data_IF_199957997133
#
_entry.id   IF_199957997133
#
_cell.length_a   1.000
_cell.length_b   1.000
_cell.length_c   1.000
_cell.angle_alpha   90.00
_cell.angle_beta   90.00
_cell.angle_gamma   90.00
#
_symmetry.space_group_name_H-M   'P 1'
#
loop_
_entity.id
_entity.type
_entity.pdbx_description
1 polymer ?
#
# COMPACT_ATOMS: atom_id res chain seq x y z
N UNK A 1 -48.26 47.09 -38.19
CA UNK A 1 -46.70 47.13 -36.93
C UNK A 1 -46.18 45.53 -36.89
N UNK A 2 -45.15 45.40 -37.86
CA UNK A 2 -44.06 44.00 -37.20
C UNK A 2 -43.32 44.23 -36.08
N UNK A 3 -43.29 43.34 -35.46
CA UNK A 3 -42.46 43.41 -34.47
C UNK A 3 -42.86 41.92 -33.36
N UNK A 4 -42.38 40.84 -33.79
CA UNK A 4 -41.31 40.89 -32.73
C UNK A 4 -41.36 39.68 -31.20
N UNK A 5 -41.75 38.16 -31.81
CA UNK A 5 -41.63 37.15 -31.12
C UNK A 5 -40.86 36.30 -31.13
N UNK A 6 -39.70 35.58 -31.27
CA UNK A 6 -38.38 35.10 -31.16
C UNK A 6 -37.33 35.29 -30.28
N UNK A 7 -36.92 34.49 -29.03
CA UNK A 7 -35.75 34.50 -28.72
C UNK A 7 -36.38 33.96 -27.18
N UNK A 8 -36.12 32.68 -27.24
CA UNK A 8 -36.60 32.17 -25.67
C UNK A 8 -36.19 30.53 -25.80
N UNK A 9 -35.15 29.89 -26.42
CA UNK A 9 -35.27 27.94 -26.74
C UNK A 9 -33.45 27.66 -26.45
N UNK A 10 -32.99 28.49 -25.90
CA UNK A 10 -31.37 28.26 -25.94
C UNK A 10 -30.40 27.94 -24.76
N UNK A 11 -31.28 27.89 -23.61
CA UNK A 11 -30.52 27.71 -22.64
C UNK A 11 -30.68 26.53 -21.26
N UNK A 12 -31.22 25.73 -22.08
CA UNK A 12 -31.43 24.35 -21.56
C UNK A 12 -30.62 23.01 -22.44
N UNK A 13 -29.66 23.47 -23.12
CA UNK A 13 -28.51 22.68 -24.03
C UNK A 13 -27.44 22.61 -23.06
N UNK A 14 -26.98 23.33 -22.41
CA UNK A 14 -25.69 23.89 -21.91
C UNK A 14 -25.50 23.07 -20.57
N UNK A 15 -26.54 22.71 -19.98
CA UNK A 15 -26.39 21.92 -18.37
C UNK A 15 -26.72 20.37 -18.59
N UNK A 16 -27.09 19.67 -19.77
CA UNK A 16 -26.64 18.43 -20.03
C UNK A 16 -25.41 17.47 -20.27
N UNK A 17 -24.70 18.68 -21.10
CA UNK A 17 -23.17 18.32 -21.39
C UNK A 17 -22.40 18.62 -20.49
N UNK A 18 -22.12 19.06 -19.33
CA UNK A 18 -21.79 19.60 -18.22
C UNK A 18 -21.62 18.35 -17.02
N UNK A 19 -22.98 17.60 -17.12
CA UNK A 19 -23.38 16.21 -16.17
C UNK A 19 -22.91 14.75 -16.68
N UNK A 20 -23.16 14.68 -17.95
CA UNK A 20 -22.53 13.51 -18.85
C UNK A 20 -20.94 13.34 -18.51
N UNK A 21 -19.97 14.84 -19.26
CA UNK A 21 -19.05 14.60 -18.97
C UNK A 21 -17.76 14.16 -17.28
N UNK A 22 -18.56 15.25 -16.53
CA UNK A 22 -18.53 14.92 -14.93
C UNK A 22 -19.06 13.49 -14.55
N UNK A 23 -20.21 13.09 -14.53
CA UNK A 23 -20.27 11.36 -14.62
C UNK A 23 -19.47 10.41 -15.06
N UNK A 24 -18.79 10.84 -16.32
CA UNK A 24 -17.98 9.76 -17.38
C UNK A 24 -16.58 9.90 -16.59
N UNK A 25 -16.50 10.89 -15.98
CA UNK A 25 -14.73 11.38 -15.26
C UNK A 25 -15.14 10.43 -13.91
N UNK A 26 -16.01 10.64 -13.43
CA UNK A 26 -16.31 10.09 -11.61
C UNK A 26 -15.81 8.26 -11.91
N UNK A 27 -16.90 8.13 -13.20
CA UNK A 27 -16.85 6.46 -13.34
C UNK A 27 -15.51 5.86 -13.76
N UNK A 28 -14.56 6.78 -14.41
CA UNK A 28 -13.16 6.72 -14.58
C UNK A 28 -12.62 6.22 -13.06
N UNK A 29 -12.53 7.34 -12.33
CA UNK A 29 -11.48 7.48 -11.02
C UNK A 29 -12.28 6.44 -10.34
N UNK A 30 -13.47 5.69 -10.26
CA UNK A 30 -13.90 4.40 -9.56
C UNK A 30 -13.22 3.20 -9.92
N UNK A 31 -13.24 3.20 -11.50
CA UNK A 31 -12.60 1.92 -12.22
C UNK A 31 -11.40 1.75 -11.88
N UNK A 32 -10.30 3.08 -12.05
CA UNK A 32 -9.38 3.31 -11.28
C UNK A 32 -9.18 2.71 -9.91
N UNK A 33 -9.88 3.29 -9.09
CA UNK A 33 -9.72 2.73 -7.78
C UNK A 33 -9.93 1.59 -7.49
N UNK A 34 -10.85 0.85 -8.02
CA UNK A 34 -11.18 -0.46 -8.05
C UNK A 34 -9.92 -1.24 -8.66
N UNK A 35 -9.29 -0.92 -9.50
CA UNK A 35 -8.04 -1.58 -9.94
C UNK A 35 -7.12 -1.84 -9.41
N UNK A 36 -7.00 -0.54 -8.72
CA UNK A 36 -6.01 -0.19 -7.19
C UNK A 36 -6.03 -1.18 -6.52
N UNK A 37 -7.56 -1.56 -5.86
CA UNK A 37 -7.45 -2.42 -4.84
C UNK A 37 -7.16 -3.90 -5.24
N UNK A 38 -7.15 -4.28 -6.10
CA UNK A 38 -6.77 -5.82 -6.52
C UNK A 38 -5.54 -5.87 -6.65
N UNK A 39 -4.76 -4.69 -7.21
CA UNK A 39 -3.14 -4.51 -6.98
C UNK A 39 -2.46 -4.47 -6.08
N UNK A 40 -3.56 -3.70 -4.70
CA UNK A 40 -2.75 -3.56 -3.40
C UNK A 40 -3.96 -3.70 -2.21
N UNK A 41 -4.08 -5.24 -2.28
CA UNK A 41 -5.12 -5.72 -1.45
C UNK A 41 -4.83 -5.56 -0.11
N UNK A 42 -5.23 -5.12 0.72
CA UNK A 42 -5.11 -4.97 2.41
C UNK A 42 -3.93 -6.49 2.94
N UNK A 43 -4.13 -7.29 2.51
CA UNK A 43 -3.19 -9.08 2.51
C UNK A 43 -1.58 -8.63 2.22
N UNK A 44 -1.92 -8.13 0.92
CA UNK A 44 0.06 -7.57 0.68
C UNK A 44 0.31 -6.13 1.54
N UNK A 45 -0.41 -5.68 1.84
CA UNK A 45 0.51 -4.05 2.50
C UNK A 45 0.41 -5.04 4.06
N UNK A 46 -0.40 -6.39 4.88
CA UNK A 46 0.20 -7.15 6.13
C UNK A 46 1.14 -7.80 5.75
N UNK A 47 1.50 -8.37 4.62
CA UNK A 47 2.64 -9.16 4.47
C UNK A 47 4.06 -8.68 4.43
N UNK A 48 4.22 -7.37 3.56
CA UNK A 48 5.10 -6.50 3.71
C UNK A 48 5.16 -5.82 4.66
N UNK A 49 4.37 -5.39 5.67
CA UNK A 49 4.74 -5.07 7.12
C UNK A 49 5.31 -6.12 7.80
N UNK A 50 4.68 -7.26 7.84
CA UNK A 50 5.35 -8.69 8.86
C UNK A 50 6.71 -8.43 8.12
N UNK A 51 7.14 -8.65 7.32
CA UNK A 51 8.40 -8.79 6.78
C UNK A 51 9.34 -7.47 7.31
N UNK A 52 8.64 -6.60 7.39
CA UNK A 52 9.45 -4.84 7.29
C UNK A 52 9.78 -5.15 8.99
N UNK A 53 8.44 -5.77 9.75
CA UNK A 53 8.94 -6.27 11.12
C UNK A 53 9.77 -7.24 11.45
N UNK A 54 9.48 -8.40 10.70
CA UNK A 54 10.87 -9.43 10.98
C UNK A 54 11.91 -9.49 10.57
N UNK A 55 12.11 -8.51 9.72
CA UNK A 55 13.69 -8.41 8.65
C UNK A 55 14.39 -7.52 9.46
N UNK A 56 13.40 -5.92 9.93
CA UNK A 56 14.17 -5.09 9.77
C UNK A 56 14.11 -4.70 11.52
N UNK A 57 12.67 -4.14 11.81
CA UNK A 57 12.35 -4.19 13.83
C UNK A 57 12.77 -4.73 14.34
N UNK A 58 12.51 -5.57 14.42
CA UNK A 58 12.94 -6.57 16.04
C UNK A 58 14.12 -6.95 15.93
N UNK A 59 15.16 -7.75 14.68
CA UNK A 59 16.39 -7.65 14.65
C UNK A 59 17.24 -6.14 14.90
N UNK A 60 16.69 -5.10 15.06
CA UNK A 60 17.50 -3.84 15.50
C UNK A 60 17.03 -3.54 16.73
N UNK A 61 16.03 -3.82 17.29
CA UNK A 61 15.67 -3.86 18.65
C UNK A 61 16.72 -4.70 19.32
N UNK A 62 16.51 -6.23 19.19
CA UNK A 62 17.31 -6.78 19.77
C UNK A 62 19.16 -6.69 19.72
N UNK A 63 19.34 -6.23 18.63
CA UNK A 63 20.53 -5.60 18.92
C UNK A 63 21.26 -4.30 19.31
N UNK A 64 19.72 -2.95 19.92
CA UNK A 64 20.08 -1.92 20.40
C UNK A 64 20.90 -2.70 21.97
N UNK A 65 21.94 -2.36 22.07
CA UNK A 65 22.91 -2.41 23.29
C UNK A 65 22.37 -1.84 24.45
N UNK A 66 21.42 -0.56 24.26
CA UNK A 66 20.65 -0.11 25.56
C UNK A 66 19.76 -0.56 25.88
N UNK A 67 18.81 -1.68 25.03
CA UNK A 67 18.24 -2.23 25.27
C UNK A 67 18.75 -3.69 26.00
N UNK A 68 19.79 -3.79 25.83
CA UNK A 68 20.05 -5.32 26.08
C UNK A 68 20.18 -5.63 27.62
N UNK A 69 20.46 -4.43 28.66
CA UNK A 69 19.97 -4.61 29.83
C UNK A 69 18.70 -5.09 30.23
N UNK A 70 18.11 -4.16 30.08
CA UNK A 70 16.10 -4.40 29.77
C UNK A 70 16.09 -5.75 29.59
N UNK A 71 16.34 -5.68 28.54
CA UNK A 71 15.76 -7.56 28.25
C UNK A 71 16.22 -8.22 29.50
N UNK A 72 17.49 -8.33 29.88
CA UNK A 72 18.34 -9.10 30.94
C UNK A 72 17.57 -9.08 32.24
N UNK A 73 17.02 -7.85 32.53
CA UNK A 73 16.13 -7.51 33.42
C UNK A 73 14.77 -8.00 33.59
N UNK A 74 14.44 -7.76 32.14
CA UNK A 74 12.87 -8.18 31.61
C UNK A 74 12.78 -9.57 30.65
N UNK A 75 13.16 -10.11 30.57
CA UNK A 75 13.13 -11.30 29.70
C UNK A 75 11.29 -11.49 28.54
N UNK A 76 11.81 -11.08 27.22
CA UNK A 76 10.32 -10.77 26.62
C UNK A 76 9.73 -9.59 26.35
N UNK A 77 10.54 -8.53 27.11
CA UNK A 77 10.54 -7.08 26.89
C UNK A 77 10.33 -6.74 25.69
N UNK A 78 11.69 -6.61 25.06
CA UNK A 78 11.63 -6.32 23.34
C UNK A 78 10.97 -7.04 22.62
N UNK A 79 10.36 -7.96 22.88
CA UNK A 79 9.66 -8.82 21.68
C UNK A 79 7.90 -8.20 22.14
N UNK A 80 7.39 -7.83 23.65
CA UNK A 80 6.62 -7.08 23.73
C UNK A 80 6.33 -5.98 23.15
N UNK A 81 7.80 -4.90 22.84
CA UNK A 81 7.70 -3.76 22.22
C UNK A 81 7.20 -3.79 21.06
N UNK A 82 8.44 -4.61 20.27
CA UNK A 82 7.94 -4.71 19.07
C UNK A 82 6.88 -5.44 18.52
N UNK A 83 5.85 -5.97 19.05
CA UNK A 83 4.21 -6.27 18.85
C UNK A 83 3.63 -5.38 19.28
N UNK A 84 3.67 -4.56 19.99
CA UNK A 84 3.13 -3.25 20.53
C UNK A 84 3.31 -2.46 19.33
N UNK A 85 4.00 -1.82 18.78
CA UNK A 85 4.19 -1.69 17.68
C UNK A 85 3.89 -1.52 16.35
N UNK A 86 3.94 -2.81 16.18
CA UNK A 86 3.28 -3.45 15.36
C UNK A 86 2.05 -3.50 14.81
N UNK A 87 1.22 -3.06 16.08
CA UNK A 87 -0.29 -3.05 15.83
C UNK A 87 -0.47 -1.23 15.64
N UNK A 88 -0.08 -0.81 16.23
CA UNK A 88 -0.14 0.90 15.60
C UNK A 88 0.19 1.28 14.45
N UNK A 89 1.76 0.34 13.66
CA UNK A 89 1.59 0.52 12.58
C UNK A 89 0.58 -0.09 11.71
N UNK A 90 -0.08 -1.26 12.28
CA UNK A 90 -1.11 -2.41 10.93
C UNK A 90 -2.20 -1.55 11.62
N UNK A 91 -2.66 -0.75 12.30
CA UNK A 91 -3.84 0.99 12.16
C UNK A 91 -3.62 1.65 11.51
N UNK A 92 -2.45 2.06 11.48
CA UNK A 92 -2.14 3.37 10.61
C UNK A 92 -2.25 3.30 8.94
N UNK A 93 -1.42 2.45 8.60
CA UNK A 93 -1.38 1.54 7.48
C UNK A 93 -2.69 1.32 6.58
N UNK A 94 -3.23 0.86 7.36
CA UNK A 94 -5.06 0.16 6.94
C UNK A 94 -5.22 1.38 6.71
N UNK A 95 -5.95 2.52 8.09
CA UNK A 95 -6.26 3.79 7.76
C UNK A 95 -6.15 4.54 6.54
N UNK A 96 -4.33 4.29 6.58
CA UNK A 96 -4.10 5.13 4.93
C UNK A 96 -4.63 4.77 3.55
N UNK A 97 -4.63 3.40 3.75
CA UNK A 97 -4.62 2.22 2.36
C UNK A 97 -6.09 2.90 1.11
N UNK A 98 -7.11 3.37 1.45
CA UNK A 98 -7.82 4.40 1.04
C UNK A 98 -7.54 5.37 0.46
N UNK A 99 -6.35 6.16 0.90
CA UNK A 99 -5.57 7.58 -0.29
C UNK A 99 -4.29 6.78 -1.29
N UNK A 100 -3.96 5.56 -1.12
CA UNK A 100 -3.04 4.98 -1.72
C UNK A 100 -3.89 4.42 -2.90
N UNK A 101 -5.10 3.81 -2.57
CA UNK A 101 -5.80 3.33 -3.90
C UNK A 101 -6.36 4.62 -4.47
N UNK A 102 -6.98 5.58 -3.74
CA UNK A 102 -7.20 6.89 -4.71
C UNK A 102 -6.56 7.58 -5.67
N UNK A 103 -5.14 7.56 -5.01
CA UNK A 103 -4.15 7.98 -6.14
C UNK A 103 -3.73 7.16 -6.77
N UNK A 104 -3.27 5.78 -6.80
CA UNK A 104 -3.03 5.44 -7.75
C UNK A 104 -4.24 4.60 -8.65
N UNK A 105 -5.15 4.59 -8.32
CA UNK A 105 -6.55 4.84 -8.91
C UNK A 105 -6.46 5.89 -9.95
N UNK A 106 -6.19 6.93 -9.47
CA UNK A 106 -6.09 8.11 -10.08
C UNK A 106 -5.06 8.47 -11.37
N UNK A 107 -4.11 7.85 -11.25
CA UNK A 107 -3.15 7.15 -12.19
C UNK A 107 -3.62 6.03 -13.36
N UNK A 108 -4.26 5.05 -13.16
CA UNK A 108 -5.00 4.21 -14.09
C UNK A 108 -6.10 4.91 -14.78
N UNK A 109 -6.61 5.45 -14.29
CA UNK A 109 -7.92 6.11 -14.61
C UNK A 109 -7.29 7.73 -16.04
N UNK A 110 -6.14 8.12 -15.49
CA UNK A 110 -5.84 9.16 -16.27
C UNK A 110 -5.14 8.36 -17.73
N UNK A 111 -4.42 7.24 -17.37
CA UNK A 111 -3.61 6.41 -18.49
C UNK A 111 -4.08 5.11 -19.28
N UNK A 112 -4.84 4.97 -19.09
CA UNK A 112 -5.72 3.90 -19.33
C UNK A 112 -7.42 4.42 -19.70
N UNK A 113 -7.90 4.07 -20.92
CA UNK A 113 -9.18 4.28 -21.31
C UNK A 113 -10.33 3.53 -20.50
N UNK A 114 -11.92 3.63 -20.94
CA UNK A 114 -12.78 2.87 -20.51
C UNK A 114 -12.09 1.29 -21.03
N UNK A 115 -12.39 1.02 -21.99
CA UNK A 115 -11.51 -0.45 -22.42
C UNK A 115 -10.57 -1.15 -21.94
N UNK A 116 -9.65 -0.60 -21.75
CA UNK A 116 -8.29 -0.73 -20.63
C UNK A 116 -8.76 -0.66 -19.40
N UNK A 117 -9.61 -0.04 -18.53
CA UNK A 117 -9.59 -0.04 -17.35
C UNK A 117 -10.60 -1.62 -17.00
N UNK A 118 -11.51 -2.03 -17.99
CA UNK A 118 -12.13 -3.05 -17.82
C UNK A 118 -11.25 -3.84 -18.28
N UNK A 119 -10.64 -4.34 -18.89
CA UNK A 119 -9.65 -5.43 -19.35
C UNK A 119 -9.28 -5.57 -18.36
N UNK A 120 -8.24 -4.49 -17.70
CA UNK A 120 -6.94 -5.06 -16.37
C UNK A 120 -7.80 -5.22 -15.08
N UNK A 121 -8.93 -4.71 -15.11
CA UNK A 121 -9.79 -4.92 -13.84
C UNK A 121 -10.45 -6.27 -14.16
N UNK A 122 -10.42 -6.99 -15.02
CA UNK A 122 -11.26 -8.39 -15.93
C UNK A 122 -9.53 -9.39 -15.35
N UNK A 123 -8.45 -8.97 -15.71
CA UNK A 123 -7.92 -9.89 -15.68
C UNK A 123 -6.87 -9.72 -14.15
N UNK A 124 -7.17 -8.50 -13.34
CA UNK A 124 -7.25 -8.77 -12.12
C UNK A 124 -7.96 -9.33 -11.36
N UNK A 125 -9.07 -9.63 -11.60
CA UNK A 125 -9.91 -10.48 -10.93
C UNK A 125 -10.02 -11.31 -11.15
N UNK A 126 -9.12 -12.11 -12.14
CA UNK A 126 -9.18 -13.68 -12.60
C UNK A 126 -8.78 -14.30 -11.42
N UNK A 127 -9.26 -16.13 -11.82
CA UNK A 127 -8.24 -16.57 -10.71
C UNK A 127 -6.75 -16.59 -11.03
N UNK A 128 -6.75 -16.57 -11.89
CA UNK A 128 -5.06 -16.36 -12.50
C UNK A 128 -4.19 -15.42 -11.55
N UNK A 129 -4.76 -14.63 -11.66
CA UNK A 129 -3.92 -13.24 -10.84
C UNK A 129 -3.83 -13.06 -9.40
N UNK A 130 -5.28 -13.69 -9.07
CA UNK A 130 -5.71 -14.56 -7.75
C UNK A 130 -4.81 -15.09 -7.11
N UNK A 131 -4.37 -15.76 -7.47
CA UNK A 131 -3.35 -16.86 -7.72
C UNK A 131 -1.52 -16.56 -7.52
N UNK A 132 -1.35 -15.70 -8.48
CA UNK A 132 -0.18 -15.37 -8.56
C UNK A 132 -0.34 -14.00 -7.37
N UNK A 133 -1.50 -13.57 -6.93
CA UNK A 133 -0.83 -12.40 -6.01
C UNK A 133 -0.90 -13.20 -4.75
N UNK A 134 -1.76 -14.38 -4.42
CA UNK A 134 -1.89 -14.95 -3.24
C UNK A 134 -0.05 -15.41 -3.17
N UNK A 135 0.28 -16.20 -4.05
CA UNK A 135 1.49 -16.75 -4.37
C UNK A 135 2.82 -15.27 -3.68
N UNK A 136 2.74 -14.29 -3.84
CA UNK A 136 3.49 -13.26 -3.88
C UNK A 136 3.25 -12.83 -2.35
N UNK A 137 2.12 -12.65 -1.98
CA UNK A 137 2.02 -12.30 -0.52
C UNK A 137 2.62 -13.63 0.49
N UNK A 138 2.33 -14.60 -0.01
CA UNK A 138 3.17 -16.05 1.15
C UNK A 138 4.07 -15.55 0.57
N UNK A 139 5.26 -15.67 -0.23
CA UNK A 139 6.11 -15.17 -0.78
C UNK A 139 6.91 -14.12 0.17
N UNK A 140 6.04 -13.36 0.21
CA UNK A 140 6.61 -11.59 0.98
C UNK A 140 6.39 -12.02 2.70
N UNK A 141 5.46 -12.93 3.11
CA UNK A 141 5.17 -13.59 4.50
C UNK A 141 6.45 -14.26 4.62
N UNK A 142 6.42 -15.15 4.15
CA UNK A 142 7.64 -16.09 4.52
C UNK A 142 9.23 -15.71 4.00
N UNK A 143 9.54 -14.47 3.86
CA UNK A 143 11.07 -14.32 3.16
C UNK A 143 11.55 -14.29 4.75
N UNK A 144 13.09 -14.61 4.63
CA UNK A 144 14.04 -14.52 5.41
C UNK A 144 14.44 -13.01 5.66
N UNK A 145 14.65 -12.97 7.17
CA UNK A 145 15.57 -11.25 7.63
C UNK A 145 16.65 -11.29 5.97
N UNK A 146 16.48 -9.88 5.58
CA UNK A 146 17.66 -9.73 4.82
C UNK A 146 19.09 -9.58 5.93
N UNK A 147 19.74 -10.64 5.23
CA UNK A 147 20.85 -10.82 6.25
C UNK A 147 22.14 -9.18 5.87
N UNK A 148 22.77 -9.24 6.88
CA UNK A 148 23.28 -7.81 6.78
C UNK A 148 24.27 -7.66 5.87
N UNK A 149 24.31 -8.15 5.26
CA UNK A 149 25.22 -7.90 3.54
C UNK A 149 24.70 -8.89 2.02
N UNK A 150 23.72 -8.90 2.23
CA UNK A 150 23.02 -9.66 1.32
C UNK A 150 22.30 -8.69 0.26
N UNK A 151 22.53 -8.30 -0.78
CA UNK A 151 21.55 -8.09 -1.91
C UNK A 151 20.29 -8.63 -2.05
N UNK A 152 18.99 -7.81 -2.06
CA UNK A 152 17.91 -7.86 -2.82
C UNK A 152 17.40 -9.25 -1.43
N UNK A 153 16.64 -9.20 -1.09
CA UNK A 153 15.46 -10.36 0.06
C UNK A 153 15.09 -11.25 -1.59
N UNK A 154 15.75 -12.32 -1.75
CA UNK A 154 15.19 -13.09 -2.90
C UNK A 154 14.24 -13.91 -2.13
N UNK A 155 13.01 -13.53 -2.77
CA UNK A 155 11.54 -14.04 -2.31
C UNK A 155 11.91 -14.94 -3.78
N UNK A 156 11.40 -16.63 -2.57
CA UNK A 156 11.52 -17.54 -3.75
C UNK A 156 10.16 -17.62 -3.48
N UNK A 157 8.88 -17.20 -4.65
CA UNK A 157 7.36 -17.29 -4.47
C UNK A 157 7.52 -19.09 -4.88
N UNK A 158 6.45 -19.59 -4.50
CA UNK A 158 6.40 -20.90 -5.21
C UNK A 158 5.84 -20.44 -6.44
N UNK A 159 6.15 -21.10 -7.32
CA UNK A 159 6.61 -20.77 -8.83
C UNK A 159 4.73 -20.99 -9.33
N UNK A 160 4.67 -19.73 -10.14
CA UNK A 160 3.18 -19.31 -10.32
C UNK A 160 3.23 -21.26 -11.48
N UNK A 161 1.93 -21.21 -11.67
CA UNK A 161 1.85 -22.41 -12.61
C UNK A 161 2.17 -22.47 -14.17
N UNK A 162 2.73 -23.04 -15.25
CA UNK A 162 2.50 -22.52 -16.18
C UNK A 162 0.84 -21.55 -16.67
N UNK A 163 0.28 -22.30 -16.55
CA UNK A 163 -1.26 -21.51 -16.82
C UNK A 163 -1.25 -20.43 -16.36
N UNK A 164 -0.51 -19.83 -14.96
CA UNK A 164 -0.54 -18.07 -14.60
C UNK A 164 0.43 -17.86 -15.71
N UNK A 165 1.67 -18.21 -15.83
CA UNK A 165 2.48 -17.55 -16.74
C UNK A 165 1.89 -17.01 -18.16
N UNK A 166 1.35 -18.25 -18.58
CA UNK A 166 0.62 -18.00 -19.90
C UNK A 166 -0.17 -16.89 -19.97
N UNK A 167 -1.21 -16.73 -18.95
CA UNK A 167 -2.37 -15.92 -18.48
C UNK A 167 -1.73 -14.58 -18.24
N UNK A 168 -0.70 -14.40 -17.72
CA UNK A 168 -0.15 -13.25 -17.19
C UNK A 168 0.47 -12.93 -18.30
N UNK A 169 1.39 -13.40 -19.32
CA UNK A 169 2.01 -13.62 -20.76
C UNK A 169 1.17 -12.63 -21.56
N UNK A 170 -0.08 -13.20 -21.47
CA UNK A 170 -1.16 -12.59 -22.55
C UNK A 170 -1.69 -11.29 -22.19
N UNK A 171 -1.90 -10.89 -20.95
CA UNK A 171 -2.30 -9.99 -20.31
C UNK A 171 -0.85 -8.83 -20.34
N UNK A 172 -0.03 -9.44 -20.75
CA UNK A 172 1.15 -8.30 -20.37
C UNK A 172 1.34 -7.99 -22.24
N UNK A 173 1.20 -8.81 -22.94
CA UNK A 173 1.04 -8.16 -24.74
C UNK A 173 -0.21 -7.52 -25.26
N UNK A 174 -1.29 -6.83 -24.00
CA UNK A 174 -2.20 -6.49 -24.40
C UNK A 174 -1.96 -4.88 -24.04
N UNK A 175 -2.24 -4.13 -24.75
CA UNK A 175 -2.34 -2.56 -24.76
C UNK A 175 -2.05 -2.12 -23.54
N UNK A 176 -3.45 -2.32 -22.69
CA UNK A 176 -3.87 -2.31 -21.26
C UNK A 176 -2.10 -2.70 -20.26
N UNK A 177 -2.21 -3.88 -20.40
CA UNK A 177 -0.77 -4.20 -19.67
C UNK A 177 0.57 -3.45 -19.95
N UNK A 178 1.04 -3.56 -21.52
CA UNK A 178 1.90 -2.08 -21.37
C UNK A 178 1.64 -1.05 -21.17
N UNK A 179 0.48 -0.61 -20.92
CA UNK A 179 0.38 1.27 -20.22
C UNK A 179 0.79 1.02 -18.80
N UNK A 180 0.04 -0.29 -18.20
CA UNK A 180 0.18 -0.24 -16.71
C UNK A 180 2.07 -0.68 -16.58
N UNK A 181 2.63 -1.14 -17.25
CA UNK A 181 4.31 -1.73 -16.96
C UNK A 181 4.52 -0.28 -17.66
N UNK A 182 5.08 1.14 -18.26
CA UNK A 182 4.69 1.72 -18.59
C UNK A 182 5.12 3.01 -17.16
N UNK A 183 3.68 2.91 -16.86
CA UNK A 183 3.42 3.84 -15.57
C UNK A 183 4.08 2.91 -14.09
N UNK A 184 4.81 1.88 -14.44
CA UNK A 184 5.07 1.50 -12.71
C UNK A 184 6.06 2.64 -12.25
N UNK A 185 6.68 3.07 -12.65
CA UNK A 185 7.97 4.22 -11.98
C UNK A 185 7.02 5.08 -11.13
N UNK A 186 6.28 5.86 -11.48
CA UNK A 186 4.96 6.16 -11.08
C UNK A 186 4.31 5.73 -9.86
N UNK A 187 3.37 4.80 -10.27
CA UNK A 187 3.10 4.36 -9.62
C UNK A 187 3.94 3.73 -8.06
N UNK A 188 5.34 3.35 -8.15
CA UNK A 188 6.01 3.23 -7.27
C UNK A 188 6.51 4.36 -6.61
N UNK A 189 6.74 5.53 -7.00
CA UNK A 189 6.68 6.40 -6.42
C UNK A 189 5.87 6.89 -5.29
N UNK A 190 4.35 7.05 -5.83
CA UNK A 190 3.08 7.14 -5.11
C UNK A 190 3.21 5.81 -3.93
N UNK A 191 3.55 4.63 -4.29
CA UNK A 191 3.37 3.90 -2.85
C UNK A 191 4.80 4.20 -2.05
N UNK A 192 5.88 4.57 -2.42
CA UNK A 192 6.95 5.27 -1.41
C UNK A 192 6.33 6.03 -0.53
N UNK A 193 6.32 6.83 -1.51
CA UNK A 193 5.50 8.35 -0.66
C UNK A 193 4.34 7.94 0.40
N UNK A 194 3.89 7.42 -0.26
CA UNK A 194 2.47 6.73 0.62
C UNK A 194 3.23 6.07 2.15
N UNK A 195 4.02 5.14 1.75
CA UNK A 195 4.61 4.55 3.06
C UNK A 195 5.48 5.06 4.25
N UNK A 196 6.02 5.92 3.57
CA UNK A 196 6.66 7.27 4.23
C UNK A 196 5.29 7.43 5.41
N UNK A 197 4.15 8.14 4.37
CA UNK A 197 3.14 8.36 5.52
C UNK A 197 2.18 7.53 5.99
N UNK A 198 2.55 6.53 6.27
CA UNK A 198 1.26 5.58 6.91
C UNK A 198 2.15 5.27 7.98
N UNK A 199 2.84 5.21 8.19
CA UNK A 199 3.49 5.40 9.92
C UNK A 199 2.94 6.59 10.41
N UNK A 200 2.40 5.16 11.93
CA UNK A 200 1.85 6.21 13.42
C UNK A 200 2.44 7.35 13.57
N UNK A 201 2.21 8.46 14.15
CA UNK A 201 2.39 9.51 14.44
C UNK A 201 3.37 8.71 16.00
N UNK A 202 4.69 9.73 15.99
CA UNK A 202 5.50 9.21 16.81
C UNK A 202 5.27 8.71 18.45
N UNK A 203 3.88 10.17 19.02
CA UNK A 203 3.56 9.84 20.15
C UNK A 203 2.16 8.87 20.52
N UNK A 204 1.81 7.85 19.42
CA UNK A 204 1.11 6.96 20.24
C UNK A 204 2.10 5.90 19.95
N UNK A 205 2.76 5.36 19.03
CA UNK A 205 4.21 4.55 19.32
C UNK A 205 4.56 4.57 20.42
N UNK A 206 5.15 5.88 21.10
CA UNK A 206 5.44 6.18 22.91
C UNK A 206 4.47 5.96 23.52
N UNK A 207 3.27 5.53 23.32
CA UNK A 207 2.51 5.75 24.92
C UNK A 207 2.01 4.07 24.39
N UNK A 208 2.30 3.35 23.36
CA UNK A 208 2.13 1.89 23.45
C UNK A 208 3.29 1.25 23.96
N UNK A 209 4.49 1.77 23.67
CA UNK A 209 5.90 0.98 24.29
C UNK A 209 5.68 1.52 25.67
N UNK A 210 5.05 2.68 26.40
CA UNK A 210 5.15 2.94 27.88
C UNK A 210 3.99 2.26 28.56
N UNK A 211 2.96 1.53 27.73
CA UNK A 211 1.90 0.61 28.55
C UNK A 211 2.97 -0.57 28.34
N UNK A 212 3.68 -1.23 27.47
CA UNK A 212 4.35 -2.14 27.74
C UNK A 212 5.64 -2.38 28.59
N UNK A 213 6.25 -0.98 28.77
CA UNK A 213 6.83 -0.78 29.97
C UNK A 213 6.48 -1.23 31.32
N UNK A 214 5.52 -0.21 31.53
CA UNK A 214 4.94 -0.48 32.90
C UNK A 214 4.31 -1.75 33.23
N UNK A 215 3.96 -2.48 32.33
CA UNK A 215 3.34 -4.04 32.32
C UNK A 215 4.99 -4.87 32.38
N UNK A 216 5.54 -4.34 32.74
CA UNK A 216 6.56 -5.12 33.29
C UNK A 216 7.81 -4.68 34.25
N UNK A 217 7.04 -3.86 34.98
CA UNK A 217 7.86 -2.90 35.71
C UNK A 217 8.65 -2.56 35.44
N UNK A 218 9.26 -2.04 34.13
CA UNK A 218 10.38 -1.68 33.18
C UNK A 218 10.04 0.06 33.66
N UNK A 219 11.31 0.59 34.12
CA UNK A 219 11.22 2.51 34.08
C UNK A 219 11.86 2.41 33.18
N UNK A 220 11.65 3.12 31.86
CA UNK A 220 12.60 3.67 30.97
C UNK A 220 13.10 5.30 31.54
N UNK A 221 14.26 5.40 31.65
CA UNK A 221 14.95 6.49 31.79
C UNK A 221 15.53 7.11 30.33
N UNK A 222 14.69 8.20 29.67
CA UNK A 222 15.47 7.58 28.37
C UNK A 222 16.66 8.76 28.51
N UNK A 223 18.04 8.08 28.10
CA UNK A 223 19.02 9.11 27.97
C UNK A 223 18.80 10.41 26.86
N UNK A 224 19.05 11.30 27.91
CA UNK A 224 18.70 13.20 27.68
C UNK A 224 19.68 12.68 26.23
N UNK A 225 18.92 13.16 25.80
CA UNK A 225 20.14 13.69 23.83
C UNK A 225 21.16 14.54 24.06
N UNK A 226 22.31 13.53 24.05
CA UNK A 226 23.45 14.02 23.97
C UNK A 226 23.91 15.40 23.16
N UNK A 227 23.57 16.75 24.06
CA UNK A 227 23.68 17.92 23.18
C UNK A 227 25.51 17.48 22.54
N UNK A 228 25.33 17.60 21.31
CA UNK A 228 26.48 17.92 20.49
C UNK A 228 26.68 19.22 20.74
N UNK A 229 27.62 19.51 21.45
CA UNK A 229 28.50 20.92 20.89
C UNK A 229 28.92 20.99 19.89
#
# INVERSE_FOLDING_TARGET
MRGLAMFAASALASMTIGTAAAQTTDSRINAGTALARLIYPPELDEAVMTLTFNAGVAPTYHADLNLTPLEAAHPGLIDAMVAAMRVEYRRARTAALPTLWARTGAVYARRLDDAELREAIAFHASDGARRIRALEIAAIAKAPPADAGGDAIQLYPADPTPVDGVAQGMFNATLAGEKLAAIQAEVRAINDDWSGKAAPPAAIVEVALARVMVRFGAVYAPTAPATSR
#
